data_IF_503420640007
#
_entry.id   IF_503420640007
#
_cell.length_a   1.000
_cell.length_b   1.000
_cell.length_c   1.000
_cell.angle_alpha   90.00
_cell.angle_beta   90.00
_cell.angle_gamma   90.00
#
_symmetry.space_group_name_H-M   'P 1'
#
loop_
_entity.id
_entity.type
_entity.pdbx_description
1 polymer ?
#
# COMPACT_ATOMS: atom_id res chain seq x y z
N UNK A 1 -8.97 35.32 40.83
CA UNK A 1 -9.55 36.26 39.24
C UNK A 1 -8.31 35.66 38.54
N UNK A 2 -8.02 35.16 37.17
CA UNK A 2 -7.36 34.38 36.92
C UNK A 2 -7.06 35.75 35.46
N UNK A 3 -5.97 36.11 35.44
CA UNK A 3 -5.76 37.33 34.33
C UNK A 3 -5.71 37.06 32.91
N UNK A 4 -6.56 38.09 32.69
CA UNK A 4 -6.48 37.91 31.11
C UNK A 4 -5.19 37.45 30.13
N UNK A 5 -4.60 37.33 30.66
CA UNK A 5 -2.91 37.03 30.53
C UNK A 5 -2.94 35.35 30.47
N UNK A 6 -3.44 34.98 31.38
CA UNK A 6 -3.43 33.67 32.05
C UNK A 6 -4.47 32.61 31.32
N UNK A 7 -5.55 33.19 30.87
CA UNK A 7 -6.36 32.90 30.50
C UNK A 7 -6.01 32.46 28.49
N UNK A 8 -5.11 33.59 28.19
CA UNK A 8 -4.96 33.69 27.24
C UNK A 8 -3.87 32.32 26.70
N UNK A 9 -2.83 32.48 27.81
CA UNK A 9 -1.65 31.38 27.66
C UNK A 9 -2.40 29.60 27.80
N UNK A 10 -3.50 29.53 28.53
CA UNK A 10 -4.48 28.42 28.65
C UNK A 10 -5.20 28.12 27.07
N UNK A 11 -5.38 29.21 26.78
CA UNK A 11 -6.41 28.85 25.66
C UNK A 11 -5.49 28.21 24.25
N UNK A 12 -4.31 28.85 24.27
CA UNK A 12 -3.23 28.65 23.51
C UNK A 12 -2.71 26.95 23.87
N UNK A 13 -2.27 27.14 24.67
CA UNK A 13 -2.24 25.29 25.57
C UNK A 13 -3.11 24.01 25.43
N UNK A 14 -4.66 24.57 25.22
CA UNK A 14 -5.80 23.66 24.40
C UNK A 14 -5.76 23.70 23.37
N UNK A 15 -5.16 24.87 22.69
CA UNK A 15 -5.44 24.69 21.07
C UNK A 15 -4.41 23.61 20.66
N UNK A 16 -3.37 23.60 20.95
CA UNK A 16 -1.81 22.85 20.96
C UNK A 16 -2.55 21.45 21.02
N UNK A 17 -3.18 21.00 22.10
CA UNK A 17 -3.47 19.27 22.44
C UNK A 17 -4.31 18.99 21.15
N UNK A 18 -4.81 20.36 20.41
CA UNK A 18 -6.16 19.35 19.91
C UNK A 18 -5.93 19.21 18.32
N UNK A 19 -4.82 19.04 17.96
CA UNK A 19 -4.26 18.37 16.75
C UNK A 19 -4.36 16.92 16.83
N UNK A 20 -5.57 16.29 16.51
CA UNK A 20 -5.89 15.28 16.73
C UNK A 20 -5.16 14.78 14.88
N UNK A 21 -4.18 13.66 15.37
CA UNK A 21 -3.59 12.93 14.09
C UNK A 21 -4.89 12.43 13.03
N UNK A 22 -4.63 12.96 12.04
CA UNK A 22 -6.20 12.21 10.96
C UNK A 22 -6.00 11.17 10.84
N UNK A 23 -6.82 9.90 10.83
CA UNK A 23 -6.81 8.65 10.73
C UNK A 23 -6.44 8.45 9.05
N UNK A 24 -6.03 8.12 8.47
CA UNK A 24 -5.29 7.80 7.36
C UNK A 24 -5.57 6.41 7.61
N UNK A 25 -6.52 5.97 6.13
CA UNK A 25 -7.33 4.45 6.41
C UNK A 25 -6.31 3.48 5.44
N UNK A 26 -5.62 2.79 6.02
CA UNK A 26 -4.60 1.64 5.22
C UNK A 26 -5.16 0.84 4.55
N UNK A 27 -5.23 0.64 3.26
CA UNK A 27 -5.53 -0.22 2.35
C UNK A 27 -4.17 -1.09 1.72
N UNK A 28 -4.66 -2.70 2.49
CA UNK A 28 -3.97 -3.65 2.30
C UNK A 28 -4.52 -4.38 0.72
N UNK A 29 -3.44 -4.99 -0.25
CA UNK A 29 -3.22 -5.43 -0.98
C UNK A 29 -2.70 -6.09 -1.41
N UNK A 30 -2.67 -7.30 -2.13
CA UNK A 30 -1.98 -8.48 -2.83
C UNK A 30 -1.93 -8.69 -4.11
N UNK A 31 -0.31 -9.10 -4.49
CA UNK A 31 -0.74 -10.10 -5.94
C UNK A 31 -0.31 -11.21 -5.80
N UNK A 32 -1.06 -12.05 -6.08
CA UNK A 32 -0.25 -13.79 -5.91
C UNK A 32 0.07 -14.53 -7.09
N UNK A 33 0.58 -14.65 -7.87
CA UNK A 33 0.74 -15.42 -9.22
C UNK A 33 1.15 -17.06 -9.11
N UNK A 34 0.63 -17.52 -9.14
CA UNK A 34 1.15 -18.75 -9.67
C UNK A 34 1.37 -19.47 -10.92
N UNK A 35 2.49 -19.74 -10.06
CA UNK A 35 3.84 -20.20 -11.40
C UNK A 35 3.26 -22.12 -11.73
N UNK A 36 3.36 -21.76 -13.06
CA UNK A 36 2.40 -23.36 -13.51
C UNK A 36 3.76 -24.07 -13.92
N UNK A 37 4.11 -25.05 -13.41
CA UNK A 37 4.92 -26.21 -13.74
C UNK A 37 4.87 -27.18 -15.20
N UNK A 38 5.54 -26.32 -16.42
CA UNK A 38 5.38 -26.70 -17.45
C UNK A 38 5.08 -26.11 -18.91
N UNK A 39 5.45 -24.82 -18.87
CA UNK A 39 5.44 -23.45 -20.14
C UNK A 39 6.19 -24.02 -20.79
N UNK A 40 6.21 -24.63 -22.16
CA UNK A 40 7.63 -24.58 -23.01
C UNK A 40 8.22 -23.42 -23.06
N UNK A 41 9.28 -23.09 -23.07
CA UNK A 41 9.99 -22.01 -23.31
C UNK A 41 9.55 -21.27 -25.08
N UNK A 42 9.13 -19.74 -25.53
CA UNK A 42 9.16 -19.89 -26.24
C UNK A 42 10.32 -20.13 -27.00
N UNK A 43 9.98 -20.07 -28.58
CA UNK A 43 11.17 -20.43 -29.60
C UNK A 43 11.83 -18.69 -29.75
N UNK A 44 11.50 -17.71 -29.51
CA UNK A 44 11.80 -16.37 -28.99
C UNK A 44 12.34 -16.35 -27.66
N UNK A 45 13.49 -15.88 -27.91
CA UNK A 45 13.68 -14.70 -26.42
C UNK A 45 12.48 -13.75 -26.32
N UNK A 46 12.70 -12.93 -27.22
CA UNK A 46 11.67 -11.80 -26.81
C UNK A 46 9.97 -11.86 -26.57
N UNK A 47 10.12 -13.41 -26.78
CA UNK A 47 8.45 -13.43 -25.67
C UNK A 47 8.72 -14.23 -24.87
N UNK A 48 10.02 -14.16 -24.58
CA UNK A 48 9.99 -14.64 -22.84
C UNK A 48 9.20 -13.61 -22.06
N UNK A 49 8.02 -14.24 -21.36
CA UNK A 49 7.50 -13.23 -20.10
C UNK A 49 8.65 -12.74 -19.10
N UNK A 50 8.80 -11.44 -19.28
CA UNK A 50 9.74 -11.05 -17.54
C UNK A 50 9.49 -11.71 -16.40
N UNK A 51 10.18 -11.89 -15.55
CA UNK A 51 10.27 -13.13 -14.74
C UNK A 51 9.24 -12.06 -13.53
N UNK A 52 9.15 -10.67 -13.37
CA UNK A 52 8.07 -10.10 -12.69
C UNK A 52 7.16 -9.38 -13.12
N UNK A 53 6.58 -10.04 -14.97
CA UNK A 53 5.19 -10.14 -15.06
C UNK A 53 4.23 -10.08 -14.02
N UNK A 54 2.88 -8.83 -14.04
CA UNK A 54 1.79 -8.78 -13.01
C UNK A 54 2.57 -8.12 -12.05
N UNK A 55 3.57 -8.54 -11.29
CA UNK A 55 4.52 -7.70 -10.55
C UNK A 55 4.96 -6.02 -10.36
N UNK A 56 5.19 -6.23 -11.72
CA UNK A 56 5.85 -5.20 -12.41
C UNK A 56 4.55 -3.67 -12.50
N UNK A 57 3.86 -4.59 -13.23
CA UNK A 57 1.71 -3.64 -13.18
C UNK A 57 1.67 -3.35 -11.69
N UNK A 58 1.65 -4.32 -10.72
CA UNK A 58 1.48 -4.07 -9.37
C UNK A 58 1.94 -2.95 -8.66
N UNK A 59 3.52 -2.68 -8.69
CA UNK A 59 4.36 -1.95 -8.35
C UNK A 59 3.78 -0.36 -8.98
N UNK A 60 3.54 -0.50 -9.94
CA UNK A 60 3.15 0.43 -10.84
C UNK A 60 1.97 0.91 -10.45
N UNK A 61 0.88 0.02 -10.46
CA UNK A 61 -0.66 0.41 -9.83
C UNK A 61 -0.27 0.88 -8.21
N UNK A 62 0.28 0.41 -7.47
CA UNK A 62 0.77 1.35 -5.93
C UNK A 62 1.32 2.67 -5.96
N UNK A 63 2.17 3.26 -7.01
CA UNK A 63 2.73 4.16 -7.25
C UNK A 63 1.67 5.36 -7.55
N UNK A 64 0.74 5.08 -8.81
CA UNK A 64 -0.52 5.70 -9.26
C UNK A 64 -1.23 5.76 -8.29
N UNK A 65 -1.93 5.06 -7.05
CA UNK A 65 -2.28 4.99 -5.89
C UNK A 65 -1.89 5.73 -4.78
N UNK A 66 -0.85 5.76 -4.75
CA UNK A 66 -0.12 6.60 -3.80
C UNK A 66 -0.13 8.33 -4.03
N UNK A 67 0.00 8.31 -5.38
CA UNK A 67 -0.21 10.05 -5.53
C UNK A 67 -1.86 10.44 -5.15
N UNK A 68 -2.70 9.74 -5.53
CA UNK A 68 -4.06 9.88 -5.32
C UNK A 68 -4.70 9.61 -3.92
N UNK A 69 -3.95 8.63 -3.10
CA UNK A 69 -4.42 8.27 -2.08
C UNK A 69 -3.88 9.00 -0.91
N UNK A 70 -2.38 9.93 -1.46
CA UNK A 70 -1.80 10.60 -0.13
C UNK A 70 -2.80 11.64 0.06
N UNK A 71 -3.78 12.74 -1.07
CA UNK A 71 -4.70 13.78 -0.56
C UNK A 71 -5.83 13.15 -0.27
N UNK A 72 -6.63 11.87 -0.44
CA UNK A 72 -7.46 11.06 0.12
C UNK A 72 -7.27 10.54 1.31
N UNK A 73 -5.63 10.39 2.10
CA UNK A 73 -5.59 10.04 3.39
C UNK A 73 -5.83 8.44 3.43
N UNK A 74 -5.65 7.86 2.16
CA UNK A 74 -5.51 6.49 2.22
C UNK A 74 -3.34 6.26 1.88
N UNK A 75 -3.61 5.15 2.48
CA UNK A 75 -1.91 4.34 2.47
C UNK A 75 -2.19 3.14 2.25
N UNK A 76 -1.54 2.57 0.62
CA UNK A 76 -1.60 1.90 -0.15
C UNK A 76 -0.64 1.00 0.19
N UNK A 77 -0.76 -0.38 1.01
CA UNK A 77 0.26 -1.40 0.90
C UNK A 77 0.22 -2.48 0.10
N UNK A 78 1.14 -3.11 -0.14
CA UNK A 78 1.25 -3.74 -1.94
C UNK A 78 2.46 -5.28 -1.12
N UNK A 79 1.62 -6.42 -0.56
CA UNK A 79 2.62 -7.66 -1.34
C UNK A 79 2.31 -8.50 -2.45
N UNK A 80 3.60 -8.82 -2.85
CA UNK A 80 3.74 -9.99 -3.97
C UNK A 80 4.06 -11.19 -3.49
N UNK A 81 3.59 -12.71 -4.07
CA UNK A 81 3.74 -13.54 -3.59
C UNK A 81 3.71 -14.39 -5.16
N UNK A 82 4.87 -15.23 -5.43
CA UNK A 82 4.86 -16.13 -6.32
C UNK A 82 4.15 -17.94 -5.48
N UNK A 83 3.77 -18.62 -6.37
CA UNK A 83 3.87 -19.68 -5.69
C UNK A 83 3.54 -21.06 -6.61
N UNK A 84 4.02 -22.25 -6.19
CA UNK A 84 3.02 -23.59 -6.90
C UNK A 84 1.90 -23.51 -7.12
N UNK A 85 0.82 -24.54 -8.08
CA UNK A 85 -0.15 -24.28 -7.66
C UNK A 85 -0.91 -25.32 -6.47
N UNK A 86 -0.13 -26.31 -6.16
CA UNK A 86 -0.69 -26.82 -4.58
C UNK A 86 -0.59 -26.12 -3.34
N UNK A 87 0.64 -24.99 -3.43
CA UNK A 87 0.65 -23.48 -2.11
C UNK A 87 -0.49 -22.24 -2.31
N UNK A 88 -1.45 -22.15 -3.85
CA UNK A 88 -2.11 -21.03 -4.14
C UNK A 88 -3.46 -21.07 -2.63
N UNK A 89 -3.38 -21.71 -2.42
CA UNK A 89 -4.82 -21.47 -1.44
C UNK A 89 -4.14 -21.64 -0.24
N UNK A 90 -3.19 -21.82 0.34
CA UNK A 90 -2.69 -21.69 1.52
C UNK A 90 -1.87 -20.08 1.68
N UNK A 91 -1.40 -19.32 0.29
CA UNK A 91 -0.89 -17.90 0.77
C UNK A 91 -1.77 -16.78 0.43
N UNK A 92 -3.29 -17.20 0.33
CA UNK A 92 -4.08 -16.26 0.11
C UNK A 92 -4.84 -15.67 1.86
N UNK A 93 -4.31 -16.85 2.61
CA UNK A 93 -4.69 -16.42 4.38
C UNK A 93 -3.16 -16.30 4.86
#
# INVERSE_FOLDING_TARGET
MIGPWKAAVLAVALSLSAVQAQETLEVRTAVLRVDLPGGSLPISRLDLPPADLGFAGAALGLEDNRTTGAFLKQDFQLETRAVAPDGALAALE
#
